data_IF_781605277270
#
_entry.id   IF_781605277270
#
_cell.length_a   1.000
_cell.length_b   1.000
_cell.length_c   1.000
_cell.angle_alpha   90.00
_cell.angle_beta   90.00
_cell.angle_gamma   90.00
#
_symmetry.space_group_name_H-M   'P 1'
#
loop_
_entity.id
_entity.type
_entity.pdbx_description
1 polymer ?
#
# COMPACT_ATOMS: atom_id res chain seq x y z
N UNK A 1 35.38 -31.90 -22.75
CA UNK A 1 34.82 -32.47 -23.86
C UNK A 1 32.82 -31.90 -23.76
N UNK A 2 32.65 -31.27 -25.41
CA UNK A 2 31.26 -31.24 -25.25
C UNK A 2 30.61 -31.29 -24.81
N UNK A 3 29.62 -30.96 -24.47
CA UNK A 3 28.12 -31.73 -23.94
C UNK A 3 27.39 -30.84 -24.60
N UNK A 4 26.36 -31.00 -26.20
CA UNK A 4 25.88 -30.04 -26.44
C UNK A 4 24.42 -29.45 -25.52
N UNK A 5 23.93 -28.39 -25.50
CA UNK A 5 22.71 -27.87 -25.04
C UNK A 5 21.29 -28.62 -26.09
N UNK A 6 20.54 -28.55 -24.89
CA UNK A 6 19.14 -28.92 -25.06
C UNK A 6 19.03 -30.42 -25.09
N UNK A 7 19.33 -31.14 -24.17
CA UNK A 7 18.77 -32.55 -23.81
C UNK A 7 17.84 -31.78 -22.48
N UNK A 8 16.37 -32.21 -22.89
CA UNK A 8 15.75 -31.98 -21.79
C UNK A 8 14.93 -33.03 -21.19
N UNK A 9 15.54 -32.95 -20.33
CA UNK A 9 15.22 -34.65 -19.47
C UNK A 9 13.56 -34.23 -18.97
N UNK A 10 12.84 -34.78 -19.84
CA UNK A 10 11.41 -35.36 -18.91
C UNK A 10 10.91 -35.43 -18.06
N UNK A 11 11.70 -36.07 -17.15
CA UNK A 11 11.14 -36.83 -15.92
C UNK A 11 11.50 -35.86 -14.40
N UNK A 12 12.57 -34.70 -14.87
CA UNK A 12 13.67 -33.92 -13.56
C UNK A 12 12.47 -33.54 -12.22
N UNK A 13 13.00 -33.89 -11.18
CA UNK A 13 11.84 -33.21 -10.35
C UNK A 13 11.78 -31.97 -10.13
N UNK A 14 10.82 -31.17 -9.74
CA UNK A 14 11.67 -29.55 -9.26
C UNK A 14 11.94 -29.28 -8.14
N UNK A 15 13.25 -28.85 -8.42
CA UNK A 15 14.10 -28.56 -6.88
C UNK A 15 13.96 -27.01 -6.86
N UNK A 16 14.45 -26.55 -5.41
CA UNK A 16 14.54 -25.15 -5.17
C UNK A 16 15.23 -24.94 -5.07
N UNK A 17 15.80 -23.72 -5.98
CA UNK A 17 16.57 -22.63 -6.49
C UNK A 17 16.88 -21.28 -5.56
N UNK A 18 17.91 -20.90 -4.90
CA UNK A 18 18.30 -20.13 -4.38
C UNK A 18 19.41 -19.01 -5.14
N UNK A 19 19.26 -17.98 -4.91
CA UNK A 19 19.96 -16.81 -5.29
C UNK A 19 20.87 -15.98 -4.63
N UNK A 20 22.21 -16.32 -4.45
CA UNK A 20 23.25 -15.36 -3.88
C UNK A 20 23.79 -14.41 -4.80
N UNK A 21 23.86 -13.28 -4.51
CA UNK A 21 24.05 -12.07 -5.25
C UNK A 21 24.90 -11.26 -4.05
N UNK A 22 26.24 -11.37 -4.45
CA UNK A 22 26.89 -10.05 -4.49
C UNK A 22 27.48 -8.56 -4.52
N UNK A 23 28.71 -8.14 -4.84
CA UNK A 23 28.67 -6.58 -5.56
C UNK A 23 28.67 -6.83 -7.21
N UNK A 24 29.41 -8.17 -7.66
CA UNK A 24 29.80 -8.41 -8.96
C UNK A 24 29.12 -9.29 -10.06
N UNK A 25 28.56 -10.36 -9.23
CA UNK A 25 28.19 -11.44 -9.60
C UNK A 25 26.61 -12.27 -8.65
N UNK A 26 26.36 -13.12 -9.74
CA UNK A 26 25.40 -14.00 -9.31
C UNK A 26 25.35 -15.23 -9.30
N UNK A 27 25.20 -16.09 -8.25
CA UNK A 27 25.21 -17.45 -8.15
C UNK A 27 24.19 -18.22 -7.70
N UNK A 28 23.93 -18.96 -8.51
CA UNK A 28 22.61 -19.67 -8.81
C UNK A 28 22.58 -21.53 -7.92
N UNK A 29 21.92 -20.89 -6.69
CA UNK A 29 22.57 -21.96 -5.81
C UNK A 29 21.23 -23.27 -5.70
N UNK A 30 21.90 -24.94 -5.80
CA UNK A 30 21.05 -25.36 -5.82
C UNK A 30 20.37 -25.69 -4.47
N UNK A 31 19.15 -25.43 -3.86
CA UNK A 31 18.96 -25.75 -2.54
C UNK A 31 17.83 -27.09 -2.33
N UNK A 32 18.25 -28.15 -3.44
CA UNK A 32 17.84 -29.53 -3.28
C UNK A 32 16.36 -29.63 -3.74
N UNK A 33 16.17 -31.17 -3.75
CA UNK A 33 14.39 -31.66 -4.35
C UNK A 33 13.50 -30.99 -3.63
N UNK A 34 12.48 -30.76 -4.20
CA UNK A 34 11.46 -30.41 -3.90
C UNK A 34 10.43 -31.71 -3.60
N UNK A 35 9.77 -32.15 -2.01
CA UNK A 35 8.75 -33.48 -2.26
C UNK A 35 7.97 -32.67 -2.57
N UNK A 36 6.75 -34.06 -2.69
CA UNK A 36 5.42 -33.65 -3.48
C UNK A 36 4.34 -33.13 -1.97
N UNK A 37 4.57 -33.31 -0.58
CA UNK A 37 3.57 -32.13 0.24
C UNK A 37 5.01 -31.18 0.27
N UNK A 38 5.55 -30.23 -0.09
CA UNK A 38 6.19 -29.17 0.13
C UNK A 38 6.27 -28.08 -1.36
N UNK A 39 5.24 -28.55 -2.42
CA UNK A 39 4.30 -27.22 -3.08
C UNK A 39 3.09 -26.97 -2.65
N UNK A 40 3.16 -26.04 -2.05
CA UNK A 40 1.91 -25.42 -1.85
C UNK A 40 1.25 -24.84 -3.28
N UNK A 41 -0.43 -24.91 -3.35
CA UNK A 41 -0.94 -24.61 -4.20
C UNK A 41 -0.16 -22.86 -5.07
N UNK A 42 -0.20 -22.79 -4.80
CA UNK A 42 0.48 -20.89 -5.17
C UNK A 42 1.76 -21.26 -5.75
N UNK A 43 2.82 -22.21 -5.39
CA UNK A 43 4.40 -22.61 -6.01
C UNK A 43 4.05 -22.98 -7.39
N UNK A 44 3.01 -24.07 -7.12
CA UNK A 44 2.60 -24.87 -8.38
C UNK A 44 2.39 -24.46 -9.74
N UNK A 45 1.65 -23.23 -9.54
CA UNK A 45 1.09 -21.84 -10.40
C UNK A 45 2.70 -21.19 -11.01
N UNK A 46 3.62 -21.19 -10.62
CA UNK A 46 4.65 -20.13 -11.04
C UNK A 46 5.32 -21.38 -12.31
N UNK A 47 5.64 -20.59 -13.23
CA UNK A 47 6.26 -21.28 -14.44
C UNK A 47 7.29 -21.96 -13.84
N UNK A 48 7.72 -23.00 -13.75
CA UNK A 48 8.98 -24.02 -14.00
C UNK A 48 9.56 -23.80 -15.20
N UNK A 49 11.05 -23.01 -14.77
CA UNK A 49 12.25 -23.03 -16.25
C UNK A 49 13.18 -24.12 -15.94
N UNK A 50 13.85 -24.84 -16.88
CA UNK A 50 14.18 -25.65 -17.14
C UNK A 50 15.79 -24.84 -17.36
N UNK A 51 16.60 -24.70 -16.31
CA UNK A 51 18.18 -23.92 -17.05
C UNK A 51 18.91 -24.76 -15.87
N UNK A 52 20.44 -24.92 -17.06
CA UNK A 52 21.63 -25.82 -16.21
C UNK A 52 21.59 -24.85 -14.94
N UNK A 53 22.78 -25.74 -14.35
CA UNK A 53 23.52 -25.48 -13.29
C UNK A 53 24.69 -23.97 -13.65
N UNK A 54 24.88 -22.65 -14.10
CA UNK A 54 25.66 -22.15 -15.00
C UNK A 54 26.79 -21.79 -13.46
N UNK A 55 27.72 -21.28 -14.04
CA UNK A 55 28.94 -20.35 -13.31
C UNK A 55 28.17 -19.36 -13.18
N UNK A 56 28.78 -18.48 -12.11
CA UNK A 56 29.02 -17.11 -11.71
C UNK A 56 28.86 -16.22 -12.48
N UNK A 57 27.45 -15.64 -12.40
CA UNK A 57 26.58 -14.78 -13.97
C UNK A 57 27.09 -13.01 -13.47
N UNK A 58 28.12 -13.01 -14.16
CA UNK A 58 28.43 -11.53 -13.79
C UNK A 58 27.13 -10.41 -13.74
N UNK A 59 26.95 -9.31 -13.28
CA UNK A 59 25.76 -8.67 -13.45
C UNK A 59 25.81 -7.32 -13.91
N UNK A 60 26.91 -6.90 -13.55
CA UNK A 60 27.50 -5.79 -14.62
C UNK A 60 26.66 -4.21 -13.76
N UNK A 61 26.08 -4.21 -12.45
CA UNK A 61 25.57 -3.42 -11.60
C UNK A 61 26.95 -2.45 -11.05
N UNK A 62 26.78 -1.18 -11.31
CA UNK A 62 27.48 -0.35 -10.83
C UNK A 62 26.58 0.93 -10.43
N UNK A 63 26.97 1.59 -9.35
CA UNK A 63 26.67 3.37 -8.79
C UNK A 63 27.79 3.75 -8.42
N UNK A 64 27.90 4.76 -9.37
CA UNK A 64 29.38 5.65 -9.47
C UNK A 64 30.20 5.15 -9.61
N UNK A 65 30.24 4.64 -10.52
CA UNK A 65 31.46 3.54 -11.23
C UNK A 65 32.22 2.53 -10.32
N UNK A 66 31.04 2.48 -8.85
CA UNK A 66 31.87 1.04 -7.93
C UNK A 66 30.76 -0.15 -8.30
N UNK A 67 31.41 -1.21 -8.73
CA UNK A 67 30.42 -2.57 -8.27
C UNK A 67 29.88 -2.62 -7.19
N UNK A 68 28.14 -2.79 -7.45
CA UNK A 68 27.18 -2.72 -6.24
C UNK A 68 26.70 -3.60 -6.64
N UNK A 69 25.52 -4.91 -5.13
CA UNK A 69 24.93 -5.66 -4.66
C UNK A 69 23.44 -4.74 -5.56
N UNK A 70 22.74 -5.62 -6.85
CA UNK A 70 21.37 -5.10 -7.09
C UNK A 70 20.40 -5.24 -6.16
N UNK A 71 20.68 -4.72 -5.09
CA UNK A 71 19.38 -4.63 -4.05
C UNK A 71 19.46 -3.58 -3.33
N UNK A 72 18.40 -2.66 -3.90
CA UNK A 72 18.33 -1.45 -3.26
C UNK A 72 17.23 -1.51 -1.99
N UNK A 73 17.09 -0.55 -1.37
CA UNK A 73 16.34 -0.95 0.14
C UNK A 73 15.65 0.13 -0.02
N UNK A 74 14.66 -0.25 0.32
CA UNK A 74 12.81 0.79 0.04
C UNK A 74 13.35 0.92 2.01
N UNK A 75 13.61 2.24 2.41
CA UNK A 75 13.86 3.04 3.65
C UNK A 75 12.07 2.73 4.52
N UNK A 76 11.96 2.89 5.39
CA UNK A 76 10.89 3.18 5.86
C UNK A 76 11.06 4.19 6.95
N UNK A 77 10.44 5.38 6.72
CA UNK A 77 10.83 6.40 8.69
C UNK A 77 12.12 6.17 9.18
N UNK A 78 13.22 7.28 8.07
CA UNK A 78 14.28 6.80 8.60
C UNK A 78 14.81 8.37 9.42
N UNK A 79 15.36 7.78 10.71
CA UNK A 79 15.30 8.54 11.47
C UNK A 79 16.75 9.86 11.22
N UNK A 80 17.59 10.55 12.11
CA UNK A 80 18.48 11.47 11.73
C UNK A 80 19.62 10.49 12.32
N UNK A 81 19.20 9.73 13.19
CA UNK A 81 20.19 8.67 13.82
C UNK A 81 20.22 7.23 12.81
N UNK A 82 19.54 6.90 11.70
CA UNK A 82 19.55 5.76 11.19
C UNK A 82 18.79 5.17 11.68
N UNK A 83 18.02 4.77 12.35
CA UNK A 83 16.94 3.98 13.17
C UNK A 83 15.57 3.88 12.29
N UNK A 84 15.83 2.61 11.47
CA UNK A 84 14.86 2.40 10.84
C UNK A 84 13.64 1.26 11.24
N UNK A 85 12.40 2.13 11.56
CA UNK A 85 11.14 1.74 11.92
C UNK A 85 10.09 0.85 11.05
N UNK A 86 9.79 0.00 11.05
CA UNK A 86 8.39 -0.53 10.12
C UNK A 86 7.27 -0.14 10.65
N UNK A 87 6.26 0.42 8.91
CA UNK A 87 5.29 1.16 9.38
C UNK A 87 4.08 0.24 10.82
N UNK A 88 4.33 -1.00 10.59
CA UNK A 88 3.13 -1.54 11.23
C UNK A 88 3.66 -2.29 12.13
N UNK A 89 4.96 -1.97 12.54
CA UNK A 89 5.96 -2.63 13.68
C UNK A 89 5.31 -2.07 15.02
N UNK A 90 5.20 -0.58 15.31
CA UNK A 90 4.25 0.44 16.33
C UNK A 90 3.08 -0.31 16.77
N UNK A 91 2.32 -1.01 15.73
CA UNK A 91 0.80 -1.04 15.99
C UNK A 91 0.65 -2.80 16.14
N UNK A 92 1.46 -3.43 16.37
CA UNK A 92 1.62 -4.97 16.31
C UNK A 92 0.84 -4.90 17.74
N UNK A 93 1.60 -4.25 18.97
CA UNK A 93 0.82 -4.47 19.94
C UNK A 93 -0.74 -4.14 20.08
N UNK A 94 -1.43 -2.71 19.96
CA UNK A 94 -2.30 -2.05 19.66
C UNK A 94 -3.50 -3.25 19.15
N UNK A 95 -2.94 -3.63 17.99
CA UNK A 95 -3.78 -4.58 16.99
C UNK A 95 -4.15 -5.77 17.84
N UNK A 96 -3.14 -6.32 18.72
CA UNK A 96 -3.14 -7.55 19.69
C UNK A 96 -3.69 -7.30 20.45
N UNK A 97 -3.84 -6.04 21.08
CA UNK A 97 -4.84 -5.75 22.39
C UNK A 97 -6.41 -5.76 21.59
N UNK A 98 -6.70 -5.21 20.37
CA UNK A 98 -8.21 -5.19 19.81
C UNK A 98 -8.82 -6.51 19.49
N UNK A 99 -7.42 -7.22 19.30
CA UNK A 99 -8.01 -8.84 18.88
C UNK A 99 -8.32 -9.10 20.05
N UNK A 100 -7.90 -9.53 21.06
CA UNK A 100 -8.00 -9.76 22.56
C UNK A 100 -9.29 -9.51 22.74
N UNK A 101 -9.38 -8.00 23.46
CA UNK A 101 -10.81 -7.42 23.86
C UNK A 101 -12.15 -7.69 22.87
N UNK A 102 -11.51 -8.13 21.17
CA UNK A 102 -13.31 -8.26 20.57
C UNK A 102 -13.06 -9.90 20.66
N UNK A 103 -12.02 -10.86 21.01
CA UNK A 103 -12.19 -12.28 21.35
C UNK A 103 -12.97 -12.38 22.79
N UNK A 104 -13.21 -11.55 23.75
CA UNK A 104 -13.63 -11.69 24.82
C UNK A 104 -14.95 -11.15 24.44
N UNK A 105 -15.10 -10.04 23.87
CA UNK A 105 -16.43 -9.77 23.71
C UNK A 105 -17.29 -10.96 22.63
N UNK A 106 -16.96 -11.86 21.98
CA UNK A 106 -17.47 -12.78 21.12
C UNK A 106 -17.57 -13.67 22.24
N UNK A 107 -17.03 -14.14 23.53
CA UNK A 107 -17.05 -14.89 24.40
C UNK A 107 -18.34 -14.33 25.68
N UNK A 108 -18.25 -13.50 25.88
CA UNK A 108 -19.32 -12.94 26.12
C UNK A 108 -20.87 -12.75 25.72
N UNK A 109 -20.87 -12.43 24.49
CA UNK A 109 -22.00 -12.81 23.18
C UNK A 109 -22.33 -13.75 23.48
N UNK A 110 -21.46 -15.44 23.32
CA UNK A 110 -21.67 -16.40 23.33
C UNK A 110 -22.41 -16.96 24.35
N UNK A 111 -21.38 -17.27 25.56
CA UNK A 111 -21.92 -17.25 27.04
C UNK A 111 -23.12 -16.69 28.06
N UNK A 112 -22.87 -15.21 27.44
CA UNK A 112 -23.61 -14.18 28.61
C UNK A 112 -25.29 -13.54 27.46
N UNK A 113 -25.19 -14.60 26.79
CA UNK A 113 -26.79 -14.74 25.81
C UNK A 113 -27.28 -15.20 26.75
N UNK A 114 -27.08 -16.68 27.78
CA UNK A 114 -27.99 -17.50 28.35
C UNK A 114 -28.04 -16.79 30.03
N UNK A 115 -28.45 -15.96 30.45
CA UNK A 115 -28.10 -15.86 32.11
C UNK A 115 -28.74 -17.12 32.84
N UNK A 116 -27.96 -16.74 33.86
CA UNK A 116 -27.68 -17.82 35.09
C UNK A 116 -29.21 -17.27 35.44
N UNK A 117 -29.87 -18.78 36.32
CA UNK A 117 -31.25 -18.27 36.69
C UNK A 117 -30.78 -18.83 38.02
N UNK A 118 -31.52 -18.11 39.50
CA UNK A 118 -31.36 -18.67 41.04
C UNK A 118 -32.74 -18.97 41.13
N UNK A 119 -32.91 -20.14 41.62
CA UNK A 119 -34.09 -20.71 42.31
C UNK A 119 -34.00 -20.72 43.40
N UNK A 120 -34.83 -19.87 44.73
CA UNK A 120 -34.62 -19.63 45.98
C UNK A 120 -35.94 -20.31 46.52
N UNK A 121 -35.90 -21.55 47.72
CA UNK A 121 -37.20 -21.78 48.55
C UNK A 121 -37.87 -23.35 47.74
N UNK A 122 -36.86 -23.78 47.15
CA UNK A 122 -37.12 -24.81 46.16
C UNK A 122 -36.31 -25.88 46.96
N UNK A 123 -37.47 -27.18 47.27
CA UNK A 123 -36.29 -28.12 47.85
C UNK A 123 -35.95 -29.66 46.64
N UNK A 124 -35.83 -28.96 45.55
CA UNK A 124 -35.84 -30.14 44.29
C UNK A 124 -34.64 -31.11 44.48
N UNK A 125 -34.99 -32.41 43.80
CA UNK A 125 -33.96 -33.41 43.93
C UNK A 125 -32.47 -32.81 42.52
N UNK A 126 -31.57 -33.47 42.56
CA UNK A 126 -30.53 -33.17 41.61
C UNK A 126 -31.43 -33.35 40.13
N UNK A 127 -31.83 -34.25 39.96
CA UNK A 127 -32.73 -34.68 39.00
C UNK A 127 -33.75 -33.64 38.49
N UNK A 128 -34.57 -33.13 39.37
CA UNK A 128 -35.57 -32.10 39.17
C UNK A 128 -34.77 -31.06 38.81
N UNK A 129 -33.82 -30.24 39.24
CA UNK A 129 -32.53 -29.57 38.89
C UNK A 129 -32.65 -29.70 37.59
N UNK A 130 -31.69 -30.42 37.15
CA UNK A 130 -31.39 -30.96 35.76
C UNK A 130 -32.44 -30.40 34.93
N UNK A 131 -33.93 -31.20 35.21
CA UNK A 131 -34.55 -31.17 34.36
C UNK A 131 -35.01 -29.92 34.38
N UNK A 132 -35.28 -28.56 35.55
CA UNK A 132 -35.41 -27.47 34.97
C UNK A 132 -34.87 -26.71 34.30
N UNK A 133 -33.13 -26.63 34.48
CA UNK A 133 -32.20 -26.66 33.65
C UNK A 133 -32.38 -26.20 32.14
N UNK A 134 -33.28 -27.04 31.52
CA UNK A 134 -33.46 -27.28 30.38
C UNK A 134 -34.95 -27.00 30.01
N UNK A 135 -35.81 -26.50 30.75
CA UNK A 135 -37.21 -25.62 30.81
C UNK A 135 -37.01 -24.33 30.55
N UNK A 136 -37.71 -23.78 29.39
CA UNK A 136 -38.01 -22.51 28.94
C UNK A 136 -38.91 -21.22 30.03
N UNK A 137 -39.55 -22.34 30.99
CA UNK A 137 -40.95 -21.57 31.83
C UNK A 137 -41.19 -22.52 32.95
N UNK A 138 -41.13 -22.15 33.54
CA UNK A 138 -40.86 -22.44 35.19
C UNK A 138 -41.95 -22.88 36.05
N UNK A 139 -42.51 -23.85 36.71
CA UNK A 139 -43.78 -23.83 37.45
C UNK A 139 -43.49 -24.51 38.97
N UNK A 140 -43.67 -24.03 39.74
CA UNK A 140 -43.48 -24.99 40.73
C UNK A 140 -44.77 -24.68 41.90
N UNK A 141 -45.27 -25.99 42.61
CA UNK A 141 -46.12 -26.14 43.32
C UNK A 141 -46.11 -25.70 44.71
N UNK A 142 -44.34 -25.57 45.31
CA UNK A 142 -44.88 -24.94 46.61
C UNK A 142 -44.83 -23.85 46.44
N UNK A 143 -45.31 -23.31 47.92
CA UNK A 143 -45.36 -22.23 48.55
C UNK A 143 -44.10 -21.59 48.75
N UNK A 144 -43.95 -20.24 48.45
CA UNK A 144 -42.68 -19.87 48.86
C UNK A 144 -41.27 -20.15 48.31
N UNK A 145 -41.67 -20.45 46.73
CA UNK A 145 -40.39 -20.55 45.61
C UNK A 145 -40.29 -19.07 45.04
N UNK A 146 -39.38 -18.52 44.91
CA UNK A 146 -38.91 -17.24 43.97
C UNK A 146 -37.44 -17.24 42.92
N UNK A 147 -37.97 -17.65 41.59
CA UNK A 147 -37.23 -17.67 40.65
C UNK A 147 -36.98 -16.67 40.26
N UNK A 148 -35.42 -15.94 40.25
CA UNK A 148 -34.63 -14.64 39.35
C UNK A 148 -34.21 -15.24 38.43
N UNK A 149 -33.86 -13.99 37.00
CA UNK A 149 -32.99 -14.22 36.43
C UNK A 149 -31.72 -13.41 36.44
N UNK A 150 -30.44 -13.36 36.53
CA UNK A 150 -30.01 -12.49 36.25
C UNK A 150 -29.91 -11.47 34.74
N UNK A 151 -29.66 -10.51 34.51
CA UNK A 151 -29.42 -9.71 33.93
C UNK A 151 -28.43 -10.43 32.28
N UNK A 152 -29.27 -10.33 31.15
CA UNK A 152 -27.90 -10.38 30.41
C UNK A 152 -26.77 -10.00 30.09
N UNK A 153 -25.67 -10.18 29.90
CA UNK A 153 -24.19 -9.91 29.24
C UNK A 153 -24.66 -8.53 28.49
N UNK A 154 -23.97 -7.25 29.22
CA UNK A 154 -24.09 -6.16 27.95
C UNK A 154 -22.89 -6.23 27.44
N UNK A 155 -22.71 -5.35 26.20
CA UNK A 155 -21.96 -5.45 25.32
C UNK A 155 -21.27 -4.32 24.72
N UNK A 156 -21.70 -2.78 25.41
CA UNK A 156 -21.37 -2.06 25.54
C UNK A 156 -20.14 -1.04 25.90
N UNK A 157 -20.15 -1.74 26.85
CA UNK A 157 -18.82 -1.65 27.47
C UNK A 157 -17.25 -1.77 26.39
N UNK A 158 -17.64 -3.23 25.50
CA UNK A 158 -16.65 -4.05 25.22
C UNK A 158 -16.77 -2.96 23.54
N UNK A 159 -18.31 -2.50 23.21
CA UNK A 159 -18.14 -1.94 22.12
C UNK A 159 -17.26 -0.60 22.08
N UNK A 160 -17.71 -0.14 23.05
CA UNK A 160 -16.96 1.74 23.34
C UNK A 160 -15.84 1.45 23.26
N UNK A 161 -14.99 0.71 24.01
CA UNK A 161 -13.57 0.15 24.53
C UNK A 161 -13.24 0.11 23.02
N UNK A 162 -13.42 -0.56 22.46
CA UNK A 162 -13.29 -0.99 20.84
C UNK A 162 -13.04 0.24 19.88
N UNK A 163 -14.10 0.78 19.74
CA UNK A 163 -14.20 2.25 18.93
C UNK A 163 -13.05 3.02 19.37
N UNK A 164 -12.79 3.14 20.86
CA UNK A 164 -11.66 4.02 21.34
C UNK A 164 -10.28 3.50 20.54
N UNK A 165 -10.09 1.56 21.16
CA UNK A 165 -8.99 1.65 20.60
C UNK A 165 -8.49 1.96 19.36
N UNK A 166 -9.59 1.50 18.53
CA UNK A 166 -9.39 2.32 17.34
C UNK A 166 -8.87 3.20 16.76
N UNK A 167 -9.58 4.43 17.42
CA UNK A 167 -9.68 5.42 17.15
C UNK A 167 -7.91 5.83 17.51
N UNK A 168 -7.22 5.61 18.30
CA UNK A 168 -6.07 6.05 18.96
C UNK A 168 -5.13 4.90 17.96
N UNK A 169 -5.24 3.75 16.89
CA UNK A 169 -4.18 3.30 16.67
C UNK A 169 -4.39 4.32 15.07
N UNK A 170 -5.68 4.18 15.01
CA UNK A 170 -5.46 5.05 13.34
C UNK A 170 -4.92 6.27 14.16
N UNK A 171 -5.06 7.10 15.05
CA UNK A 171 -3.85 8.20 15.42
C UNK A 171 -2.61 7.89 15.44
N UNK A 172 -2.32 7.07 16.39
CA UNK A 172 -0.86 6.75 16.03
C UNK A 172 -0.12 6.13 14.90
N UNK A 173 -1.15 5.20 13.80
CA UNK A 173 -0.72 5.47 12.59
C UNK A 173 -0.48 6.17 11.75
N UNK A 174 -1.23 7.50 12.09
CA UNK A 174 -0.96 9.18 11.08
C UNK A 174 -2.37 8.64 9.73
N UNK A 175 -3.21 8.21 10.03
CA UNK A 175 -4.50 7.48 9.24
C UNK A 175 -5.21 8.76 9.61
N UNK A 176 -6.21 9.15 8.82
CA UNK A 176 -7.45 10.30 9.26
C UNK A 176 -8.56 9.37 9.44
N UNK A 177 -8.94 10.09 10.51
CA UNK A 177 -10.00 9.55 11.13
C UNK A 177 -11.29 9.67 10.36
N UNK A 178 -11.42 10.52 9.31
CA UNK A 178 -12.30 10.27 8.70
C UNK A 178 -12.75 8.93 7.65
N UNK A 179 -11.50 8.40 7.34
CA UNK A 179 -11.44 6.95 6.67
C UNK A 179 -11.70 6.14 7.61
N UNK A 180 -11.56 6.19 8.52
CA UNK A 180 -11.62 4.71 9.73
C UNK A 180 -12.76 4.95 10.34
N UNK A 181 -13.44 5.82 10.94
CA UNK A 181 -14.54 6.15 11.83
C UNK A 181 -15.81 6.12 11.12
N UNK A 182 -16.19 6.58 9.42
CA UNK A 182 -17.11 6.93 9.22
C UNK A 182 -17.86 9.10 9.91
N UNK A 183 -17.56 8.91 11.00
CA UNK A 183 -18.40 9.74 11.97
C UNK A 183 -18.07 11.28 11.62
N UNK A 184 -17.48 11.80 10.26
CA UNK A 184 -17.37 12.65 9.90
C UNK A 184 -18.64 13.22 8.96
N UNK A 185 -19.54 13.54 9.41
CA UNK A 185 -20.81 13.87 8.64
C UNK A 185 -20.85 15.43 8.83
N UNK A 186 -21.43 16.44 7.75
CA UNK A 186 -21.28 17.70 7.86
C UNK A 186 -19.72 18.91 8.23
N UNK A 187 -18.16 17.41 8.07
CA UNK A 187 -17.04 18.53 8.03
C UNK A 187 -16.97 19.42 7.02
N UNK A 188 -16.23 20.69 6.98
CA UNK A 188 -16.27 21.61 6.08
C UNK A 188 -14.58 21.20 5.14
N UNK A 189 -14.72 21.40 3.89
CA UNK A 189 -13.23 21.21 3.64
C UNK A 189 -12.21 21.62 4.47
N UNK A 190 -11.79 22.96 5.04
CA UNK A 190 -10.60 23.05 5.77
C UNK A 190 -10.35 22.36 7.00
N UNK A 191 -11.41 21.60 7.75
CA UNK A 191 -11.76 21.11 8.72
C UNK A 191 -11.30 19.47 8.29
N UNK A 192 -11.75 19.31 7.48
CA UNK A 192 -11.51 17.97 6.53
C UNK A 192 -9.45 17.99 6.26
N UNK A 193 -9.16 19.03 5.57
CA UNK A 193 -8.02 19.20 4.78
C UNK A 193 -6.77 18.88 6.30
N UNK A 194 -7.24 19.68 7.37
CA UNK A 194 -6.37 19.86 8.75
C UNK A 194 -6.69 18.06 9.28
N UNK A 195 -7.88 17.86 9.26
CA UNK A 195 -7.60 15.91 9.47
C UNK A 195 -6.49 15.20 9.05
N UNK A 196 -6.62 15.29 8.01
CA UNK A 196 -5.71 14.40 6.64
C UNK A 196 -4.14 15.29 6.64
N UNK A 197 -4.20 16.56 7.36
CA UNK A 197 -2.53 16.96 7.16
C UNK A 197 -1.34 15.92 7.54
N UNK A 198 -1.77 15.24 9.07
CA UNK A 198 -0.61 14.23 9.02
C UNK A 198 -0.46 12.99 8.55
N UNK A 199 -1.49 12.74 7.93
CA UNK A 199 -1.37 11.48 6.46
C UNK A 199 -0.74 12.21 5.28
N UNK A 200 -1.11 13.43 5.05
CA UNK A 200 -0.28 14.04 3.45
C UNK A 200 0.99 13.84 3.65
N UNK A 201 1.72 14.54 5.36
CA UNK A 201 2.86 14.86 5.54
C UNK A 201 3.43 13.33 5.58
N UNK A 202 3.08 12.28 5.99
CA UNK A 202 3.58 11.07 6.16
C UNK A 202 3.92 10.38 4.69
N UNK A 203 3.00 10.81 3.82
CA UNK A 203 3.27 10.37 2.60
C UNK A 203 3.69 11.02 1.85
N UNK A 204 3.82 12.10 2.28
CA UNK A 204 5.27 12.90 1.43
C UNK A 204 6.45 12.69 1.86
N UNK A 205 6.99 12.13 2.97
CA UNK A 205 7.91 11.79 3.90
C UNK A 205 8.40 9.85 3.21
N UNK A 206 6.84 9.35 2.56
CA UNK A 206 7.40 8.19 2.12
C UNK A 206 7.62 8.59 0.88
N UNK A 207 7.34 9.13 0.15
CA UNK A 207 7.84 9.63 -1.63
C UNK A 207 8.97 10.21 -1.21
N UNK A 208 9.77 10.64 -0.66
CA UNK A 208 10.53 11.20 -1.11
C UNK A 208 11.47 10.43 -0.46
N UNK A 209 11.67 9.77 0.22
CA UNK A 209 12.30 8.17 0.75
C UNK A 209 12.41 7.31 -0.44
N UNK A 210 11.23 7.23 -1.18
CA UNK A 210 11.00 5.85 -1.75
C UNK A 210 10.98 6.24 -2.90
N UNK A 211 11.00 7.94 -3.42
CA UNK A 211 11.81 8.32 -4.84
C UNK A 211 13.25 8.12 -4.93
N UNK A 212 14.06 8.36 -3.66
CA UNK A 212 15.74 8.08 -4.16
C UNK A 212 15.62 6.78 -4.64
N UNK A 213 15.32 6.02 -3.70
CA UNK A 213 15.28 4.45 -3.63
C UNK A 213 14.93 3.82 -5.04
N UNK A 214 13.73 4.55 -5.65
CA UNK A 214 13.19 4.22 -6.93
C UNK A 214 14.72 5.02 -8.25
N UNK A 215 15.46 5.89 -8.14
CA UNK A 215 16.07 6.44 -8.76
C UNK A 215 17.67 5.31 -8.75
N UNK A 216 17.61 5.24 -7.19
CA UNK A 216 18.91 4.03 -7.46
C UNK A 216 18.80 2.62 -7.77
N UNK A 217 17.59 2.69 -7.92
CA UNK A 217 16.56 1.16 -9.20
C UNK A 217 17.24 1.42 -10.32
N UNK A 218 16.42 2.81 -10.82
CA UNK A 218 16.81 2.90 -12.52
C UNK A 218 18.21 3.15 -13.09
N UNK A 219 19.25 3.88 -11.87
CA UNK A 219 20.55 4.19 -12.33
C UNK A 219 20.96 2.22 -12.23
N UNK A 220 20.93 2.08 -11.15
CA UNK A 220 21.78 0.38 -11.26
C UNK A 220 21.04 -0.25 -12.39
N UNK A 221 19.74 -0.51 -12.78
CA UNK A 221 19.29 -1.06 -13.96
C UNK A 221 19.83 -0.58 -15.49
N UNK A 222 19.77 0.94 -15.28
CA UNK A 222 20.89 1.31 -16.71
C UNK A 222 22.42 0.90 -16.77
N UNK A 223 22.71 0.91 -15.72
CA UNK A 223 23.96 0.07 -15.68
C UNK A 223 24.17 -1.10 -15.75
N UNK A 224 23.69 -2.19 -15.98
CA UNK A 224 23.43 -3.21 -16.12
C UNK A 224 23.02 -3.47 -17.48
N UNK A 225 21.95 -2.58 -18.19
CA UNK A 225 22.06 -2.72 -19.47
C UNK A 225 22.61 -2.03 -20.50
N UNK A 226 23.52 -1.31 -20.01
CA UNK A 226 24.51 -0.68 -20.50
C UNK A 226 24.69 0.71 -20.81
N UNK A 227 23.69 1.41 -20.40
CA UNK A 227 23.20 2.93 -20.37
C UNK A 227 24.08 3.44 -19.51
N UNK A 228 25.12 3.99 -20.11
CA UNK A 228 25.96 4.75 -19.04
C UNK A 228 25.84 6.14 -18.74
N UNK A 229 24.92 6.97 -20.17
CA UNK A 229 24.46 7.90 -19.45
C UNK A 229 22.99 8.33 -18.23
N UNK A 230 22.27 7.16 -18.38
CA UNK A 230 21.37 7.11 -17.57
C UNK A 230 21.57 6.78 -16.03
N UNK A 231 22.92 5.33 -15.67
CA UNK A 231 23.53 5.41 -15.15
C UNK A 231 24.36 6.07 -14.33
N UNK A 232 24.88 7.30 -14.61
CA UNK A 232 24.95 8.58 -14.77
C UNK A 232 24.78 9.56 -13.78
N UNK A 233 23.56 10.01 -14.31
CA UNK A 233 22.07 10.86 -14.32
C UNK A 233 21.72 10.83 -12.69
N UNK A 234 22.23 11.74 -11.80
CA UNK A 234 22.09 11.87 -10.27
C UNK A 234 21.19 13.05 -9.99
N UNK A 235 20.63 13.71 -11.24
CA UNK A 235 20.06 14.69 -11.36
C UNK A 235 18.39 14.41 -11.59
N UNK A 236 18.28 12.96 -12.03
CA UNK A 236 17.03 12.29 -12.47
C UNK A 236 16.30 12.17 -11.29
N UNK A 237 14.87 12.79 -11.38
CA UNK A 237 13.48 12.47 -9.98
C UNK A 237 12.29 11.57 -10.48
N UNK A 238 11.98 11.32 -9.62
CA UNK A 238 10.67 10.24 -9.76
C UNK A 238 9.46 11.50 -9.18
N UNK A 239 8.75 11.32 -9.98
CA UNK A 239 8.06 12.13 -10.50
C UNK A 239 6.70 11.13 -9.68
N UNK A 240 5.93 11.62 -8.41
CA UNK A 240 4.54 10.93 -8.15
C UNK A 240 3.28 11.14 -8.37
N UNK A 241 2.68 10.87 -9.02
CA UNK A 241 1.37 11.22 -9.24
C UNK A 241 1.06 11.51 -8.28
N UNK A 242 -0.11 12.54 -8.32
CA UNK A 242 -0.98 13.69 -7.28
C UNK A 242 -2.10 12.49 -6.98
N UNK A 243 -2.21 12.37 -5.77
CA UNK A 243 -3.45 11.56 -5.43
C UNK A 243 -4.43 12.25 -4.62
N UNK A 244 -3.85 13.39 -4.29
CA UNK A 244 -5.03 14.14 -3.36
C UNK A 244 -6.01 14.22 -3.93
N UNK A 245 -7.34 14.91 -3.23
CA UNK A 245 -8.62 15.13 -3.58
C UNK A 245 -8.83 16.40 -3.76
N UNK A 246 -8.01 17.08 -4.71
CA UNK A 246 -7.91 18.89 -4.84
C UNK A 246 -9.23 18.88 -5.65
N UNK A 247 -10.06 19.95 -6.04
CA UNK A 247 -10.38 20.43 -6.93
C UNK A 247 -9.88 21.28 -8.40
N UNK A 248 -10.21 20.33 -9.24
CA UNK A 248 -9.89 21.23 -10.48
C UNK A 248 -9.69 22.02 -10.55
N UNK A 249 -10.89 23.11 -10.53
CA UNK A 249 -10.77 24.50 -10.62
C UNK A 249 -10.32 25.43 -9.41
N UNK A 250 -9.63 24.63 -8.22
CA UNK A 250 -8.87 25.19 -7.54
C UNK A 250 -7.59 25.59 -7.99
N UNK A 251 -7.03 24.20 -8.47
CA UNK A 251 -5.69 24.14 -8.85
C UNK A 251 -5.56 24.75 -10.59
N UNK A 252 -6.18 24.79 -11.45
CA UNK A 252 -6.31 25.62 -12.69
C UNK A 252 -6.30 27.03 -12.50
N UNK A 253 -7.54 27.67 -11.38
CA UNK A 253 -6.96 29.16 -10.71
C UNK A 253 -6.03 29.27 -9.73
N UNK A 254 -4.98 28.46 -9.52
CA UNK A 254 -3.51 28.28 -9.11
C UNK A 254 -3.02 28.80 -9.77
N UNK A 255 -2.58 27.64 -10.77
CA UNK A 255 -2.21 27.54 -12.44
C UNK A 255 -2.06 29.56 -13.03
N UNK A 256 -3.54 29.58 -13.34
CA UNK A 256 -3.77 31.04 -14.02
C UNK A 256 -3.03 32.11 -13.21
N UNK A 257 -3.55 32.00 -11.73
CA UNK A 257 -2.27 32.79 -11.12
C UNK A 257 -0.88 33.17 -11.20
N UNK A 258 -0.51 31.91 -11.08
CA UNK A 258 0.79 31.68 -11.31
C UNK A 258 1.28 31.75 -12.46
N UNK A 259 0.86 31.91 -13.62
CA UNK A 259 1.21 32.29 -15.13
C UNK A 259 0.97 33.94 -15.07
N UNK A 260 0.18 34.60 -14.58
CA UNK A 260 -0.21 35.96 -14.64
C UNK A 260 1.19 36.89 -14.15
N UNK A 261 1.80 35.95 -13.03
CA UNK A 261 3.40 36.99 -12.89
C UNK A 261 4.54 36.33 -13.53
N UNK A 262 4.08 35.62 -14.68
CA UNK A 262 4.87 35.51 -15.61
C UNK A 262 5.95 34.09 -15.92
N UNK A 263 5.31 33.03 -15.29
CA UNK A 263 6.13 31.84 -14.86
C UNK A 263 5.39 31.06 -15.91
N UNK A 264 6.00 30.55 -17.15
CA UNK A 264 5.63 29.51 -18.31
C UNK A 264 4.56 28.44 -17.94
N UNK A 265 3.38 28.78 -18.38
CA UNK A 265 2.34 27.75 -18.19
C UNK A 265 3.03 26.08 -18.35
N UNK A 266 4.41 26.22 -19.42
CA UNK A 266 4.28 25.05 -19.87
C UNK A 266 5.06 24.20 -18.87
N UNK A 267 5.79 24.89 -17.76
CA UNK A 267 6.21 24.52 -16.36
C UNK A 267 5.04 23.77 -15.45
N UNK A 268 4.02 24.24 -15.80
CA UNK A 268 2.96 24.17 -14.55
C UNK A 268 2.21 22.73 -15.14
N UNK A 269 2.55 22.08 -16.73
CA UNK A 269 1.60 20.97 -16.79
C UNK A 269 1.45 19.59 -15.83
N UNK A 270 2.82 19.18 -15.29
CA UNK A 270 2.54 18.47 -14.48
C UNK A 270 1.46 18.43 -13.30
N UNK A 271 1.64 19.84 -12.97
CA UNK A 271 0.76 19.77 -11.68
C UNK A 271 -0.83 19.59 -12.02
N UNK A 272 -1.09 19.58 -13.54
CA UNK A 272 -2.65 19.55 -13.56
C UNK A 272 -3.12 18.38 -13.01
N UNK A 273 -4.08 17.68 -12.37
CA UNK A 273 -4.64 16.74 -12.18
C UNK A 273 -5.28 15.52 -12.90
N UNK A 274 -5.27 14.67 -13.86
CA UNK A 274 -5.71 14.02 -14.80
C UNK A 274 -4.72 13.78 -15.51
N UNK A 275 -4.16 14.72 -16.46
CA UNK A 275 -3.33 14.60 -17.31
C UNK A 275 -2.44 13.66 -17.32
N UNK A 276 -1.77 12.49 -18.37
CA UNK A 276 -1.10 11.84 -18.72
C UNK A 276 0.35 12.14 -19.52
N UNK A 277 1.75 11.96 -19.05
CA UNK A 277 2.93 12.63 -19.26
C UNK A 277 2.60 12.73 -21.28
N UNK A 278 2.02 11.44 -21.48
CA UNK A 278 1.95 11.35 -22.96
C UNK A 278 0.78 12.98 -23.60
N UNK A 279 -0.39 13.43 -22.96
CA UNK A 279 -1.13 14.48 -23.33
C UNK A 279 -0.14 15.60 -22.77
N UNK A 280 0.82 15.68 -22.05
CA UNK A 280 1.37 16.91 -21.54
C UNK A 280 2.18 16.77 -22.58
N UNK A 281 2.94 16.25 -22.94
CA UNK A 281 4.18 15.97 -23.73
C UNK A 281 3.18 16.62 -25.26
N UNK A 282 2.33 16.02 -26.03
CA UNK A 282 1.38 16.68 -26.87
C UNK A 282 1.37 18.36 -26.80
N UNK A 283 0.22 18.59 -25.44
CA UNK A 283 0.10 20.04 -25.43
C UNK A 283 1.15 20.85 -25.31
N UNK A 284 2.18 20.37 -24.85
CA UNK A 284 3.64 21.35 -25.21
C UNK A 284 4.35 21.28 -26.02
N UNK A 285 4.31 20.38 -27.56
CA UNK A 285 4.65 20.27 -28.42
C UNK A 285 3.66 21.29 -29.35
N UNK A 286 2.55 21.62 -29.39
CA UNK A 286 1.04 22.62 -29.79
C UNK A 286 1.47 23.76 -29.62
N UNK A 287 1.75 23.92 -28.33
CA UNK A 287 2.28 25.04 -27.86
C UNK A 287 3.27 25.94 -28.43
N UNK A 288 4.49 24.99 -28.60
CA UNK A 288 6.05 25.25 -29.10
C UNK A 288 5.32 25.59 -30.97
N UNK A 289 4.41 24.75 -31.58
CA UNK A 289 4.22 24.97 -32.78
C UNK A 289 3.38 26.24 -32.83
N UNK A 290 2.56 26.49 -32.03
CA UNK A 290 1.56 27.84 -32.29
C UNK A 290 2.71 29.09 -31.90
N UNK A 291 3.83 29.20 -30.85
CA UNK A 291 4.69 30.22 -31.40
C UNK A 291 5.70 29.75 -32.09
N UNK A 292 6.13 29.32 -32.87
CA UNK A 292 6.65 29.35 -34.41
C UNK A 292 6.10 29.87 -35.13
N UNK A 293 4.75 29.93 -35.52
CA UNK A 293 3.54 30.38 -36.49
C UNK A 293 3.75 31.56 -36.10
N UNK A 294 3.13 31.94 -34.82
CA UNK A 294 3.63 33.41 -34.41
C UNK A 294 5.05 34.33 -35.20
N UNK A 295 6.14 33.75 -34.94
CA UNK A 295 7.32 34.46 -34.95
C UNK A 295 7.49 34.50 -36.39
N UNK A 296 7.40 33.57 -37.55
CA UNK A 296 7.36 33.33 -38.71
C UNK A 296 6.03 33.62 -39.28
N UNK A 297 5.34 35.00 -39.62
CA UNK A 297 4.05 35.63 -39.98
C UNK A 297 4.13 34.85 -41.34
N UNK A 298 3.44 34.00 -41.94
CA UNK A 298 3.15 33.90 -43.39
C UNK A 298 2.89 35.10 -44.15
N UNK A 299 3.98 35.30 -45.37
CA UNK A 299 3.83 36.39 -45.62
C UNK A 299 2.68 36.76 -46.40
N UNK A 300 2.33 37.91 -46.46
CA UNK A 300 0.67 37.80 -47.58
C UNK A 300 1.09 37.51 -48.80
N UNK A 301 -0.37 36.45 -49.26
CA UNK A 301 -0.44 36.27 -50.37
C UNK A 301 0.41 37.49 -51.58
N UNK A 302 0.96 36.86 -52.21
CA UNK A 302 1.60 38.17 -53.51
C UNK A 302 0.03 37.97 -54.93
N UNK A 303 -0.17 39.30 -54.32
CA UNK A 303 -0.92 39.70 -55.40
C UNK A 303 -0.35 39.62 -56.76
N UNK A 304 -0.59 38.47 -57.97
CA UNK A 304 -0.47 38.65 -59.32
C UNK A 304 -1.26 39.93 -59.71
N UNK A 305 -0.63 41.04 -60.30
CA UNK A 305 -1.21 41.92 -60.91
C UNK A 305 -1.35 41.74 -62.06
N UNK A 306 -2.85 41.66 -62.45
CA UNK A 306 -2.79 41.02 -63.59
C UNK A 306 -2.25 41.65 -64.79
N UNK A 307 -1.44 40.73 -65.85
CA UNK A 307 -0.90 41.61 -66.89
C UNK A 307 -2.02 42.06 -68.11
N UNK A 308 -2.14 43.40 -68.11
CA UNK A 308 -2.72 44.04 -69.16
C UNK A 308 -1.98 44.06 -70.51
N UNK A 309 -2.45 43.53 -71.35
CA UNK A 309 -2.22 43.64 -72.63
C UNK A 309 -1.97 44.79 -73.21
#
# INVERSE_FOLDING_TARGET
MCTKPGAIQRDAKPHRRGLLIDSTHTYQLDLGELTAGQLTPDLALLPLSIREVEDPIEHGATLEGQPVCPVVRFVNNRDADDWIVGEVAPLIQAQQTINNVNFDRLIVSRFGAFPQKVITGWAGTKEEVLKASGMRVWAFEDEGVDAKSFPAASMDGYNSLLASMVEHVAMTAGISPSQVTGKMINVSADALAAAEATMQRKLSAKRDSFGESWEQVFRIAASMDGDAQTADDSAAEVVWRDTEARSFATVVDGIVKLASTGIPIELMLTSVPGFTQQQIQAISKAMQEGRQNEQHPVPPPTQELPSQQ
#
